data_IF_096671902299
#
_entry.id   IF_096671902299
#
_cell.length_a   1.000
_cell.length_b   1.000
_cell.length_c   1.000
_cell.angle_alpha   90.00
_cell.angle_beta   90.00
_cell.angle_gamma   90.00
#
_symmetry.space_group_name_H-M   'P 1'
#
loop_
_entity.id
_entity.type
_entity.pdbx_description
1 polymer ?
#
# COMPACT_ATOMS: atom_id res chain seq x y z
N UNK A 1 -3.59 -0.34 -21.64
CA UNK A 1 -2.49 -0.91 -21.18
C UNK A 1 -2.33 -1.01 -19.62
N UNK A 2 -2.41 -2.45 -19.26
CA UNK A 2 -2.01 -2.18 -17.82
C UNK A 2 -0.84 -2.15 -17.79
N UNK A 3 -0.28 -1.89 -16.18
CA UNK A 3 1.48 -1.32 -16.11
C UNK A 3 1.43 -1.00 -14.70
N UNK A 4 2.38 -1.46 -14.13
CA UNK A 4 3.03 -0.72 -12.79
C UNK A 4 2.26 0.41 -12.53
N UNK A 5 2.70 1.82 -13.12
CA UNK A 5 1.89 3.56 -12.75
C UNK A 5 0.49 2.71 -12.32
N UNK A 6 -0.24 2.42 -13.53
CA UNK A 6 -1.40 2.40 -13.99
C UNK A 6 -2.03 1.77 -12.75
N UNK A 7 -1.80 0.38 -12.43
CA UNK A 7 -1.88 -0.02 -11.07
C UNK A 7 -1.92 0.33 -9.57
N UNK A 8 -1.02 1.17 -9.37
CA UNK A 8 -0.86 1.61 -8.34
C UNK A 8 -1.62 3.22 -7.87
N UNK A 9 -1.99 3.84 -8.99
CA UNK A 9 -2.62 5.06 -9.42
C UNK A 9 -4.03 4.55 -9.44
N UNK A 10 -4.58 3.44 -10.16
CA UNK A 10 -6.21 2.91 -9.87
C UNK A 10 -6.75 2.48 -8.74
N UNK A 11 -5.36 1.84 -8.17
CA UNK A 11 -5.27 1.45 -6.33
C UNK A 11 -5.79 2.65 -5.18
N UNK A 12 -4.61 3.42 -5.48
CA UNK A 12 -4.32 4.49 -4.33
C UNK A 12 -4.48 5.41 -4.57
N UNK A 13 -5.16 6.14 -5.57
CA UNK A 13 -5.66 7.55 -5.59
C UNK A 13 -6.80 7.86 -6.11
N UNK A 14 -7.34 8.77 -5.34
CA UNK A 14 -8.76 9.53 -4.94
C UNK A 14 -9.48 8.64 -4.00
N UNK A 15 -8.95 7.82 -3.22
CA UNK A 15 -10.02 6.87 -2.10
C UNK A 15 -9.76 7.33 -1.04
N UNK A 16 -8.13 7.87 -0.77
CA UNK A 16 -7.92 8.43 0.61
C UNK A 16 -7.95 9.71 0.83
N UNK A 17 -8.50 10.33 2.05
CA UNK A 17 -8.06 11.76 2.43
C UNK A 17 -8.28 11.53 4.42
N UNK A 18 -7.20 12.94 4.39
CA UNK A 18 -6.42 13.07 5.46
C UNK A 18 -7.44 14.35 5.87
N UNK A 19 -8.35 14.56 7.10
CA UNK A 19 -8.22 15.87 7.79
C UNK A 19 -7.20 16.58 8.43
N UNK A 20 -7.18 17.69 8.36
CA UNK A 20 -5.96 18.53 8.76
C UNK A 20 -6.36 19.51 9.70
N UNK A 21 -6.01 19.61 11.21
CA UNK A 21 -5.83 20.35 12.13
C UNK A 21 -4.61 20.72 12.92
N UNK A 22 -5.10 21.74 13.84
CA UNK A 22 -3.37 22.28 14.33
C UNK A 22 -3.76 24.14 14.18
N UNK A 23 -2.51 25.08 14.52
CA UNK A 23 -2.36 26.34 14.84
C UNK A 23 -1.15 26.63 13.39
N UNK A 24 -0.52 25.81 12.51
CA UNK A 24 0.11 26.51 11.29
C UNK A 24 -0.42 26.65 10.24
N UNK A 25 0.21 27.74 9.25
CA UNK A 25 -0.48 28.21 8.02
C UNK A 25 -1.02 27.04 7.23
N UNK A 26 -0.51 26.17 7.13
CA UNK A 26 -0.69 24.73 6.67
C UNK A 26 -2.07 24.29 6.89
N UNK A 27 -2.33 24.09 8.22
CA UNK A 27 -3.18 23.17 9.58
C UNK A 27 -4.53 24.65 8.79
N UNK A 28 -4.39 26.08 9.16
CA UNK A 28 -5.61 26.91 8.58
C UNK A 28 -6.01 26.75 7.49
N UNK A 29 -4.78 27.08 6.47
CA UNK A 29 -5.75 26.87 4.95
C UNK A 29 -6.65 25.67 4.62
N UNK A 30 -5.98 24.13 5.46
CA UNK A 30 -6.69 23.04 5.01
C UNK A 30 -7.99 22.48 5.75
N UNK A 31 -7.55 23.21 7.08
CA UNK A 31 -8.99 23.40 8.19
C UNK A 31 -10.42 23.02 7.44
N UNK A 32 -11.25 21.75 7.86
CA UNK A 32 -12.47 21.24 7.48
C UNK A 32 -12.31 21.22 5.90
N UNK A 33 -11.65 20.71 5.52
CA UNK A 33 -11.07 20.42 4.02
C UNK A 33 -10.77 19.09 3.86
N UNK A 34 -11.00 17.68 3.10
CA UNK A 34 -10.55 16.48 2.96
C UNK A 34 -9.46 16.38 1.98
N UNK A 35 -8.03 16.00 2.59
CA UNK A 35 -6.69 16.59 1.81
C UNK A 35 -6.65 15.04 1.36
N UNK A 36 -6.25 15.01 -0.06
CA UNK A 36 -6.24 13.94 -1.00
C UNK A 36 -5.02 13.26 -0.41
N UNK A 37 -4.77 11.66 -0.19
CA UNK A 37 -3.68 10.83 -0.71
C UNK A 37 -3.49 10.20 -1.42
N UNK A 38 -2.12 10.48 -2.37
CA UNK A 38 -2.32 10.18 -3.93
C UNK A 38 -0.79 9.55 -3.15
N UNK A 39 -0.34 8.38 -4.22
CA UNK A 39 0.88 7.60 -4.37
C UNK A 39 1.18 8.42 -5.85
N UNK A 40 2.55 8.48 -6.21
CA UNK A 40 3.22 9.13 -7.19
C UNK A 40 4.63 8.39 -7.31
N UNK A 41 4.94 8.01 -8.43
CA UNK A 41 6.17 6.92 -8.67
C UNK A 41 6.61 7.97 -9.66
N UNK A 42 8.04 8.79 -9.30
CA UNK A 42 8.72 9.16 -10.24
C UNK A 42 9.75 8.89 -10.16
N UNK A 43 10.70 8.91 -11.22
CA UNK A 43 12.32 8.33 -11.71
C UNK A 43 12.47 10.03 -11.08
N UNK A 44 14.11 9.65 -10.42
CA UNK A 44 14.75 10.51 -10.37
C UNK A 44 16.33 10.30 -10.76
N UNK A 45 16.93 11.39 -11.06
CA UNK A 45 18.74 10.76 -11.30
C UNK A 45 19.67 11.23 -9.98
N UNK A 46 18.55 11.71 -8.82
CA UNK A 46 19.46 12.03 -7.14
C UNK A 46 18.43 12.13 -6.41
N UNK A 47 18.76 12.18 -4.68
CA UNK A 47 17.73 11.97 -3.93
C UNK A 47 16.30 10.98 -4.06
N UNK A 48 16.68 9.86 -4.38
CA UNK A 48 15.51 9.34 -4.70
C UNK A 48 15.26 8.43 -2.91
N UNK A 49 14.14 8.01 -2.71
CA UNK A 49 13.64 7.51 -1.82
C UNK A 49 13.74 6.15 -1.73
N UNK A 50 13.72 5.46 -2.71
CA UNK A 50 13.84 3.97 -2.72
C UNK A 50 14.78 3.72 -4.70
N UNK A 51 15.29 2.78 -3.77
CA UNK A 51 15.83 1.86 -5.11
C UNK A 51 15.05 1.06 -6.01
N UNK A 52 15.03 1.05 -7.59
CA UNK A 52 13.72 0.34 -7.76
C UNK A 52 14.20 -0.84 -9.07
N UNK A 53 14.10 -1.76 -8.92
CA UNK A 53 14.28 -2.65 -10.44
C UNK A 53 13.14 -3.43 -10.90
N UNK A 54 12.99 -2.63 -12.19
CA UNK A 54 12.07 -3.51 -13.16
C UNK A 54 12.50 -4.44 -13.67
N UNK A 55 11.78 -5.91 -13.86
CA UNK A 55 12.29 -7.00 -14.91
C UNK A 55 11.36 -7.44 -15.33
N UNK A 56 11.21 -7.03 -17.04
CA UNK A 56 10.23 -8.10 -17.80
C UNK A 56 10.56 -9.03 -18.00
N UNK A 57 9.94 -9.75 -17.48
CA UNK A 57 9.82 -11.92 -17.72
C UNK A 57 8.65 -12.37 -18.87
N UNK A 58 8.84 -13.30 -18.83
CA UNK A 58 8.08 -14.34 -19.56
C UNK A 58 6.49 -14.53 -18.88
N UNK A 59 6.04 -14.51 -19.72
CA UNK A 59 4.39 -15.44 -18.59
C UNK A 59 4.62 -16.29 -18.36
N UNK A 60 4.24 -16.68 -17.15
CA UNK A 60 4.47 -17.84 -16.44
C UNK A 60 5.87 -18.14 -15.37
N UNK A 61 6.84 -16.90 -15.64
CA UNK A 61 7.99 -16.99 -15.03
C UNK A 61 7.86 -17.13 -12.96
N UNK A 62 8.16 -17.48 -12.46
CA UNK A 62 8.11 -17.49 -10.85
C UNK A 62 9.11 -16.38 -10.28
N UNK A 63 8.71 -15.01 -10.61
CA UNK A 63 9.37 -14.28 -10.12
C UNK A 63 8.61 -13.29 -9.92
N UNK A 64 9.06 -12.89 -8.34
CA UNK A 64 8.27 -12.41 -7.28
C UNK A 64 8.45 -10.80 -7.19
N UNK A 65 7.22 -9.97 -7.11
CA UNK A 65 7.41 -8.48 -6.81
C UNK A 65 7.49 -8.34 -5.37
N UNK A 66 8.62 -7.44 -4.79
CA UNK A 66 8.66 -7.20 -3.38
C UNK A 66 9.40 -6.41 -2.84
N UNK A 67 9.38 -5.81 -1.30
CA UNK A 67 9.94 -4.35 -0.79
C UNK A 67 10.72 -5.24 0.08
N UNK A 68 12.00 -4.17 0.28
CA UNK A 68 13.05 -4.93 1.57
C UNK A 68 13.15 -2.98 1.95
N UNK A 69 12.06 -2.94 3.21
CA UNK A 69 11.63 -1.24 3.27
C UNK A 69 12.94 -0.90 4.68
N UNK A 70 13.68 -1.56 4.76
CA UNK A 70 14.87 -1.40 5.78
C UNK A 70 16.51 -0.81 4.98
N UNK A 71 16.01 -1.21 3.86
CA UNK A 71 17.27 -1.07 2.82
C UNK A 71 16.33 0.02 1.58
N UNK A 72 15.19 0.41 1.48
CA UNK A 72 14.53 0.62 0.12
C UNK A 72 14.83 0.59 -0.78
N UNK A 73 14.25 -0.95 -0.94
CA UNK A 73 14.79 -1.80 -2.34
C UNK A 73 13.49 -2.03 -2.44
N UNK A 74 12.57 -2.06 -4.25
CA UNK A 74 11.42 -2.22 -4.59
C UNK A 74 12.28 -3.67 -5.47
N UNK A 75 11.79 -4.24 -5.75
CA UNK A 75 12.17 -5.47 -7.11
C UNK A 75 10.46 -5.78 -7.65
N UNK A 76 10.25 -5.35 -9.17
CA UNK A 76 9.33 -5.59 -9.71
C UNK A 76 8.94 -6.49 -10.75
N UNK A 77 8.14 -7.40 -10.71
CA UNK A 77 7.80 -8.35 -11.58
C UNK A 77 6.60 -7.82 -13.05
N UNK A 78 7.36 -7.82 -14.35
CA UNK A 78 6.26 -7.31 -15.44
C UNK A 78 4.92 -8.02 -15.35
N UNK A 79 4.97 -9.37 -14.40
CA UNK A 79 3.61 -10.23 -14.61
C UNK A 79 3.12 -9.63 -13.51
N UNK A 80 2.93 -9.29 -12.30
CA UNK A 80 2.45 -8.72 -11.51
C UNK A 80 1.56 -7.20 -11.46
N UNK A 81 1.77 -7.01 -12.52
CA UNK A 81 0.61 -6.00 -12.75
C UNK A 81 -0.68 -6.89 -13.06
N UNK A 82 -0.65 -7.93 -13.34
CA UNK A 82 -1.89 -8.92 -13.11
C UNK A 82 -3.10 -9.68 -12.45
N UNK A 83 -4.38 -9.23 -12.07
CA UNK A 83 -4.96 -10.08 -11.06
C UNK A 83 -4.66 -11.52 -11.38
N UNK A 84 -4.43 -11.78 -9.44
CA UNK A 84 -4.05 -13.62 -9.37
C UNK A 84 -4.97 -13.96 -8.45
N UNK A 85 -5.23 -15.02 -8.74
CA UNK A 85 -6.55 -15.83 -7.66
C UNK A 85 -5.89 -16.10 -6.28
N UNK A 86 -6.20 -15.33 -5.42
CA UNK A 86 -5.13 -16.31 -3.71
C UNK A 86 -6.25 -16.69 -3.31
N UNK A 87 -5.99 -17.36 -2.84
CA UNK A 87 -7.01 -17.80 -1.35
C UNK A 87 -6.40 -18.09 0.13
N UNK A 88 -6.80 -18.12 1.19
CA UNK A 88 -6.48 -18.02 2.43
C UNK A 88 -6.27 -19.75 3.02
N UNK A 89 -7.14 -20.34 2.39
CA UNK A 89 -7.07 -22.20 2.61
C UNK A 89 -6.63 -22.72 2.09
N UNK A 90 -6.27 -24.13 1.82
CA UNK A 90 -6.14 -25.11 1.03
C UNK A 90 -7.09 -25.86 0.03
N UNK A 91 -8.46 -25.33 1.07
CA UNK A 91 -9.81 -26.15 0.40
C UNK A 91 -10.25 -24.88 -0.59
N UNK A 92 -9.86 -23.97 -0.49
CA UNK A 92 -10.20 -22.99 -1.40
C UNK A 92 -11.38 -22.40 -1.27
N UNK A 93 -11.74 -22.07 0.28
CA UNK A 93 -13.29 -21.47 0.57
C UNK A 93 -13.03 -19.76 0.41
N UNK A 94 -12.47 -19.18 1.24
CA UNK A 94 -11.64 -17.78 0.91
C UNK A 94 -10.87 -17.74 -0.33
N UNK A 95 -11.28 -17.08 -1.06
CA UNK A 95 -10.84 -16.80 -2.50
C UNK A 95 -10.63 -15.20 -2.87
N UNK A 96 -9.56 -14.57 -3.86
CA UNK A 96 -10.27 -13.24 -3.87
C UNK A 96 -9.09 -12.82 -5.30
N UNK A 97 -9.09 -11.96 -6.42
CA UNK A 97 -8.38 -11.80 -7.11
C UNK A 97 -7.42 -10.43 -6.00
N UNK A 98 -5.89 -10.35 -6.67
CA UNK A 98 -5.48 -9.32 -6.55
C UNK A 98 -4.54 -9.26 -7.19
N UNK A 99 -3.83 -8.27 -7.79
CA UNK A 99 -2.74 -7.32 -8.12
C UNK A 99 -1.53 -7.29 -6.96
N UNK A 100 -0.54 -7.80 -6.85
CA UNK A 100 0.30 -8.08 -6.54
C UNK A 100 1.42 -6.36 -6.25
N UNK A 101 1.35 -5.74 -7.25
CA UNK A 101 2.13 -4.14 -7.03
C UNK A 101 1.27 -3.49 -6.32
N UNK A 102 0.50 -2.88 -6.21
CA UNK A 102 -0.55 -1.88 -5.37
C UNK A 102 -0.24 -2.98 -3.65
N UNK A 103 -0.01 -3.96 -3.33
CA UNK A 103 0.07 -4.39 -2.05
C UNK A 103 1.44 -3.87 -1.66
N UNK A 104 2.54 -4.41 -2.03
CA UNK A 104 3.80 -3.96 -2.39
C UNK A 104 3.88 -2.21 -1.83
N UNK A 105 3.11 -2.14 -2.62
CA UNK A 105 3.50 -0.43 -2.13
C UNK A 105 2.95 -0.04 -0.75
N UNK A 106 1.73 -0.91 -0.23
CA UNK A 106 1.52 -0.77 0.93
C UNK A 106 2.41 -0.62 1.97
N UNK A 107 3.73 -2.13 1.90
CA UNK A 107 4.69 -2.17 2.39
C UNK A 107 5.63 -0.65 1.88
N UNK A 108 6.04 -0.41 1.61
CA UNK A 108 6.38 0.85 1.33
C UNK A 108 6.24 2.24 1.85
N UNK A 109 4.86 1.81 1.84
CA UNK A 109 4.58 3.62 2.70
C UNK A 109 4.27 2.97 4.49
N UNK A 110 4.58 1.64 4.96
CA UNK A 110 5.41 1.60 5.84
C UNK A 110 4.47 0.81 6.96
N UNK A 111 2.96 0.09 5.89
CA UNK A 111 2.75 -1.04 6.68
C UNK A 111 3.11 -2.54 6.16
N UNK A 112 3.95 -3.18 7.58
CA UNK A 112 4.72 -4.21 6.62
C UNK A 112 4.18 -5.43 7.22
N UNK A 113 2.72 -5.73 7.70
CA UNK A 113 2.28 -6.99 8.12
C UNK A 113 1.53 -7.41 6.36
N UNK A 114 2.24 -8.96 6.06
CA UNK A 114 1.26 -9.79 5.42
C UNK A 114 0.34 -10.02 6.08
N UNK A 115 -1.12 -9.50 6.00
CA UNK A 115 -2.67 -10.47 7.09
C UNK A 115 -2.71 -11.35 6.65
N UNK A 116 -2.44 -11.78 5.45
CA UNK A 116 -2.95 -13.03 5.44
C UNK A 116 -2.01 -14.53 5.78
N UNK A 117 -0.64 -13.96 6.47
CA UNK A 117 0.45 -14.86 7.06
C UNK A 117 -0.38 -15.78 8.12
N UNK A 118 0.62 -16.94 8.03
CA UNK A 118 0.27 -17.64 9.40
C UNK A 118 1.51 -17.79 9.82
N UNK A 119 2.01 -17.99 11.35
CA UNK A 119 3.25 -18.64 11.98
C UNK A 119 3.37 -20.12 11.80
N UNK A 120 4.22 -20.56 12.36
CA UNK A 120 5.12 -21.80 12.27
C UNK A 120 4.01 -22.76 13.00
N UNK A 121 2.77 -22.19 13.79
CA UNK A 121 2.16 -22.90 14.27
C UNK A 121 0.84 -23.19 13.65
N UNK A 122 0.50 -22.26 12.76
CA UNK A 122 -0.99 -22.02 11.92
C UNK A 122 -1.66 -21.17 12.17
N UNK A 123 -1.07 -20.13 13.30
CA UNK A 123 -1.80 -19.13 13.61
C UNK A 123 -1.36 -18.09 13.08
N UNK A 124 -2.19 -17.33 12.91
CA UNK A 124 -2.39 -15.46 12.24
C UNK A 124 -1.63 -14.92 12.87
N UNK A 125 -0.75 -14.16 12.00
CA UNK A 125 0.22 -13.46 12.95
C UNK A 125 -0.47 -11.80 12.93
N UNK A 126 -1.67 -11.45 12.14
CA UNK A 126 -2.28 -10.34 12.65
C UNK A 126 -3.78 -10.66 12.94
N UNK A 127 -4.24 -9.64 13.64
CA UNK A 127 -6.01 -9.67 14.24
C UNK A 127 -6.62 -9.42 12.35
N UNK A 128 -6.05 -9.14 11.55
CA UNK A 128 -6.78 -8.63 9.90
C UNK A 128 -6.87 -10.09 9.39
N UNK A 129 -6.39 -11.30 9.74
CA UNK A 129 -6.74 -12.39 8.70
C UNK A 129 -7.64 -12.49 8.02
N UNK A 130 -9.30 -12.21 9.18
CA UNK A 130 -10.19 -12.51 8.57
C UNK A 130 -11.10 -11.26 7.65
N UNK A 131 -10.27 -10.47 7.22
CA UNK A 131 -10.39 -9.54 6.28
C UNK A 131 -10.34 -9.26 4.99
N UNK A 132 -10.90 -10.76 4.33
CA UNK A 132 -10.18 -11.30 3.31
C UNK A 132 -10.27 -9.82 1.86
N UNK A 133 -10.96 -9.13 1.95
CA UNK A 133 -11.39 -8.50 1.11
C UNK A 133 -10.03 -7.06 1.09
N UNK A 134 -9.32 -6.85 2.16
CA UNK A 134 -7.91 -6.43 2.22
C UNK A 134 -6.92 -6.23 1.52
N UNK A 135 -6.32 -5.21 0.62
CA UNK A 135 -5.47 -5.08 -0.32
C UNK A 135 -3.97 -5.55 0.67
N UNK A 136 -3.72 -5.62 2.00
CA UNK A 136 -2.95 -6.42 2.69
C UNK A 136 -2.97 -7.58 2.83
N UNK A 137 -4.35 -7.75 2.72
CA UNK A 137 -4.36 -9.51 2.83
C UNK A 137 -4.67 -9.94 1.13
N UNK A 138 -5.95 -10.61 0.85
CA UNK A 138 -5.78 -11.69 -0.70
C UNK A 138 -6.67 -10.66 -1.78
N UNK A 139 -7.18 -9.78 -1.00
CA UNK A 139 -7.82 -9.11 -1.55
C UNK A 139 -7.69 -7.14 -2.23
N UNK A 140 -8.54 -6.84 -2.69
CA UNK A 140 -7.97 -4.98 -3.34
C UNK A 140 -8.57 -4.02 -2.45
N UNK A 141 -9.45 -3.76 -1.52
CA UNK A 141 -9.66 -3.17 -0.93
C UNK A 141 -8.55 -2.39 0.10
N UNK A 142 -8.52 -0.71 0.26
CA UNK A 142 -7.94 -0.16 1.09
C UNK A 142 -8.51 0.23 2.25
N UNK A 143 -7.45 -0.02 3.33
CA UNK A 143 -7.72 0.66 4.99
C UNK A 143 -6.98 1.41 5.62
N UNK A 144 -7.53 2.42 6.39
CA UNK A 144 -7.14 3.27 7.43
C UNK A 144 -5.86 2.69 7.54
N UNK A 145 -5.86 1.34 8.60
CA UNK A 145 -4.63 0.66 9.23
C UNK A 145 -3.19 1.07 8.78
N UNK A 146 -3.64 1.03 7.18
CA UNK A 146 -2.77 0.83 6.04
C UNK A 146 -1.57 2.42 6.24
N UNK A 147 -1.97 3.43 6.99
CA UNK A 147 -1.92 4.59 6.83
C UNK A 147 -1.07 5.07 8.09
N UNK A 148 -0.71 4.10 8.71
CA UNK A 148 -0.41 4.41 10.55
C UNK A 148 0.64 4.78 10.47
N UNK A 149 1.94 4.16 9.63
CA UNK A 149 3.28 5.11 9.33
C UNK A 149 3.16 6.17 9.27
N UNK A 150 2.39 6.39 7.67
CA UNK A 150 2.21 7.84 7.28
C UNK A 150 1.87 8.89 7.55
N UNK A 151 1.06 8.61 8.78
CA UNK A 151 0.12 9.57 9.74
C UNK A 151 1.02 10.28 10.75
N UNK A 152 1.73 9.31 11.13
CA UNK A 152 3.00 9.18 12.46
C UNK A 152 4.34 9.92 11.57
N UNK A 153 4.41 9.85 10.18
CA UNK A 153 5.27 10.58 9.32
C UNK A 153 4.99 12.30 9.34
N UNK A 154 3.77 12.78 8.61
CA UNK A 154 2.93 13.42 8.29
C UNK A 154 2.95 14.48 10.39
N UNK A 155 2.49 14.18 10.99
CA UNK A 155 2.70 15.23 12.10
C UNK A 155 4.11 15.14 12.64
N UNK A 156 5.24 14.81 12.18
CA UNK A 156 6.20 15.25 12.18
C UNK A 156 6.95 16.65 11.41
N UNK A 157 6.73 16.52 10.41
CA UNK A 157 6.89 17.37 9.01
C UNK A 157 6.57 18.64 8.90
N UNK A 158 5.24 19.24 9.64
CA UNK A 158 4.59 20.73 9.61
C UNK A 158 4.65 21.11 11.14
N UNK A 159 5.59 21.56 11.79
CA UNK A 159 5.33 22.32 12.73
C UNK A 159 3.31 22.58 13.39
N UNK A 160 2.72 22.24 14.74
CA UNK A 160 1.75 22.52 15.00
C UNK A 160 0.69 22.27 13.86
N UNK A 161 1.06 21.10 13.25
CA UNK A 161 -0.08 20.70 12.40
C UNK A 161 -0.23 19.14 12.81
N UNK A 162 -2.14 18.80 12.36
CA UNK A 162 -1.97 17.78 13.37
C UNK A 162 -3.16 16.93 11.71
N UNK A 163 -2.33 15.62 11.45
CA UNK A 163 -3.08 15.08 10.26
C UNK A 163 -4.07 13.46 11.11
N UNK A 164 -4.73 13.29 10.10
CA UNK A 164 -5.82 12.25 11.05
C UNK A 164 -6.37 11.59 9.39
N UNK A 165 -6.44 10.39 9.24
CA UNK A 165 -7.19 9.49 8.09
C UNK A 165 -8.37 10.12 8.33
N UNK A 166 -9.24 10.74 7.17
CA UNK A 166 -10.64 11.00 7.38
C UNK A 166 -11.88 9.92 6.86
N UNK A 167 -10.91 9.31 5.34
CA UNK A 167 -11.78 8.64 5.16
C UNK A 167 -10.88 7.90 3.80
N UNK A 168 -11.45 6.12 3.91
CA UNK A 168 -10.88 5.62 3.28
C UNK A 168 -12.13 4.82 2.16
N UNK A 169 -12.37 5.50 0.59
CA UNK A 169 -12.87 4.95 -0.43
C UNK A 169 -12.68 3.36 -0.24
N UNK A 170 -13.73 2.32 -1.36
CA UNK A 170 -13.75 1.10 -1.77
C UNK A 170 -13.27 2.04 -3.52
#
# INVERSE_FOLDING_TARGET
MINVYTTVCSEWNGKIFFSVSGSSDFARKFQGKPLPFDIQMIPVNHGEHWDVTALKVRPGDDVRTYVIWGSRILHIDSEDVVAVRKCLDPAQTVCSNQINVPHEIGHMIGYHDDEYALDKSGKATTAYRSDAAALMNIGMELRSRYLEHVNTFLNVIIPDTYFTVLSVGK
#
